data_IF_128484959879
#
_entry.id   IF_128484959879
#
_cell.length_a   1.000
_cell.length_b   1.000
_cell.length_c   1.000
_cell.angle_alpha   90.00
_cell.angle_beta   90.00
_cell.angle_gamma   90.00
#
_symmetry.space_group_name_H-M   'P 1'
#
loop_
_entity.id
_entity.type
_entity.pdbx_description
1 polymer ?
#
# COMPACT_ATOMS: atom_id res chain seq x y z
N UNK A 1 4.41 -7.69 28.69
CA UNK A 1 4.78 -9.17 28.95
C UNK A 1 3.60 -10.17 28.99
N UNK A 2 3.22 -9.85 30.63
CA UNK A 2 2.59 -10.18 31.38
C UNK A 2 1.11 -10.42 30.37
N UNK A 3 0.59 -8.81 29.72
CA UNK A 3 -0.62 -9.66 29.09
C UNK A 3 -0.61 -10.49 27.97
N UNK A 4 0.04 -11.03 27.70
CA UNK A 4 0.62 -11.63 26.64
C UNK A 4 1.57 -13.36 26.85
N UNK A 5 1.16 -13.30 27.87
CA UNK A 5 1.58 -14.77 28.48
C UNK A 5 0.82 -15.83 28.04
N UNK A 6 1.70 -16.59 27.12
CA UNK A 6 1.16 -18.00 26.56
C UNK A 6 0.39 -18.06 24.86
N UNK A 7 0.26 -16.69 24.77
CA UNK A 7 0.11 -16.50 23.07
C UNK A 7 1.01 -16.13 22.06
N UNK A 8 1.10 -17.02 20.97
CA UNK A 8 2.04 -16.82 20.07
C UNK A 8 2.25 -15.79 19.44
N UNK A 9 3.60 -15.06 18.47
CA UNK A 9 3.45 -13.74 17.85
C UNK A 9 2.87 -14.07 16.95
N UNK A 10 1.75 -12.70 16.54
CA UNK A 10 1.11 -12.76 15.47
C UNK A 10 0.96 -11.16 14.65
N UNK A 11 0.16 -10.83 13.90
CA UNK A 11 -0.19 -9.48 13.39
C UNK A 11 -0.10 -8.21 14.78
N UNK A 12 -0.20 -9.07 15.54
CA UNK A 12 0.05 -7.96 17.02
C UNK A 12 0.88 -7.07 17.12
N UNK A 13 2.17 -8.06 16.84
CA UNK A 13 3.31 -7.35 17.36
C UNK A 13 3.61 -6.52 15.78
N UNK A 14 3.59 -7.16 14.85
CA UNK A 14 3.61 -6.46 13.47
C UNK A 14 2.62 -4.68 13.43
N UNK A 15 1.78 -5.48 14.23
CA UNK A 15 0.86 -3.72 14.30
C UNK A 15 1.38 -2.79 15.21
N UNK A 16 1.87 -3.35 16.47
CA UNK A 16 2.66 -2.67 17.68
C UNK A 16 3.53 -1.56 17.09
N UNK A 17 4.33 -2.25 16.28
CA UNK A 17 5.22 -1.80 15.39
C UNK A 17 5.32 -0.41 14.47
N UNK A 18 3.98 -0.86 13.76
CA UNK A 18 3.51 -0.11 12.65
C UNK A 18 3.12 1.14 13.54
N UNK A 19 2.07 0.92 14.70
CA UNK A 19 1.56 1.88 15.52
C UNK A 19 2.44 2.79 15.91
N UNK A 20 3.50 2.48 16.83
CA UNK A 20 4.89 3.21 17.34
C UNK A 20 5.61 4.09 16.34
N UNK A 21 5.35 3.65 15.00
CA UNK A 21 5.74 4.13 14.09
C UNK A 21 5.12 5.68 13.77
N UNK A 22 4.13 5.71 13.61
CA UNK A 22 2.97 6.48 13.29
C UNK A 22 2.77 7.14 14.35
N UNK A 23 2.94 6.80 15.86
CA UNK A 23 2.97 8.26 16.59
C UNK A 23 4.28 8.68 17.15
N UNK A 24 5.33 8.18 16.45
CA UNK A 24 6.62 8.97 16.77
C UNK A 24 6.62 9.87 15.41
N UNK A 25 6.44 9.72 14.41
CA UNK A 25 5.67 10.58 13.00
C UNK A 25 5.16 11.83 13.74
N UNK A 26 3.61 11.61 13.95
CA UNK A 26 2.70 12.49 14.49
C UNK A 26 3.23 13.50 15.41
N UNK A 27 4.34 13.08 16.43
CA UNK A 27 4.91 13.81 17.26
C UNK A 27 5.92 14.79 16.94
N UNK A 28 6.62 14.14 15.74
CA UNK A 28 7.55 15.08 14.95
C UNK A 28 6.71 16.16 14.29
N UNK A 29 5.39 16.19 13.67
CA UNK A 29 4.73 16.81 12.74
C UNK A 29 4.03 17.83 13.95
N UNK A 30 3.85 17.25 15.09
CA UNK A 30 3.47 18.34 15.76
C UNK A 30 4.27 19.11 16.35
N UNK A 31 5.41 18.97 17.00
CA UNK A 31 6.37 19.60 17.22
C UNK A 31 7.24 20.45 16.09
N UNK A 32 7.18 20.22 14.58
CA UNK A 32 7.81 20.92 13.44
C UNK A 32 6.65 22.02 12.75
N UNK A 33 5.54 21.45 12.65
CA UNK A 33 4.35 21.87 11.83
C UNK A 33 4.39 21.56 10.69
N UNK A 34 5.24 20.28 10.17
CA UNK A 34 5.23 19.64 8.88
C UNK A 34 3.98 18.59 9.15
N UNK A 35 3.43 18.46 7.96
CA UNK A 35 2.73 17.47 7.29
C UNK A 35 2.80 15.96 7.17
N UNK A 36 2.59 15.40 7.75
CA UNK A 36 2.41 14.15 7.54
C UNK A 36 2.17 13.46 6.62
N UNK A 37 3.28 12.78 5.54
CA UNK A 37 2.43 12.23 4.13
C UNK A 37 2.45 10.46 4.16
N UNK A 38 0.85 10.25 4.29
CA UNK A 38 0.71 8.35 3.72
C UNK A 38 1.35 8.04 2.59
N UNK A 39 2.17 6.91 2.22
CA UNK A 39 2.68 6.75 1.29
C UNK A 39 1.77 5.37 0.69
N UNK A 40 0.86 5.12 1.82
CA UNK A 40 0.02 3.91 1.18
C UNK A 40 -0.52 4.31 -0.50
N UNK A 41 -0.51 2.60 -0.98
CA UNK A 41 -1.13 3.02 -2.51
C UNK A 41 -2.01 2.18 -2.72
N UNK A 42 -2.99 2.17 -3.93
CA UNK A 42 -4.18 2.30 -4.29
C UNK A 42 -4.08 0.28 -3.70
N UNK A 43 -3.79 -0.32 -4.27
CA UNK A 43 -3.32 -1.48 -4.53
C UNK A 43 -3.60 -2.27 -2.96
N UNK A 44 -2.74 -1.69 -1.90
CA UNK A 44 -2.29 -1.65 -0.17
C UNK A 44 -4.13 -1.18 0.32
N UNK A 45 -4.36 0.01 0.06
CA UNK A 45 -5.15 0.22 0.74
C UNK A 45 -6.72 -0.54 -0.44
N UNK A 46 -6.86 -1.03 -1.40
CA UNK A 46 -7.79 -1.98 -1.88
C UNK A 46 -8.17 -3.10 -0.94
N UNK A 47 -7.22 -3.81 -0.78
CA UNK A 47 -6.63 -4.76 0.00
C UNK A 47 -6.97 -5.05 0.92
N UNK A 48 -6.28 -3.43 1.97
CA UNK A 48 -6.50 -3.41 3.22
C UNK A 48 -5.05 -3.90 3.98
N UNK A 49 -3.71 -4.08 3.05
CA UNK A 49 -2.34 -4.23 3.83
C UNK A 49 -2.13 -2.92 4.33
N UNK A 50 -2.41 -2.83 5.35
CA UNK A 50 -2.73 -1.43 6.16
C UNK A 50 -2.72 -1.91 7.09
N UNK A 51 -1.95 -0.81 8.20
CA UNK A 51 -2.40 -0.94 9.51
C UNK A 51 -3.20 0.33 10.30
N UNK A 52 -4.36 0.26 10.60
CA UNK A 52 -4.90 1.55 11.29
C UNK A 52 -4.34 1.88 12.52
N UNK A 53 -4.08 3.28 11.89
CA UNK A 53 -3.42 4.34 13.34
C UNK A 53 -1.73 3.98 12.98
N UNK A 54 -1.08 3.29 12.30
CA UNK A 54 0.08 2.92 11.50
C UNK A 54 0.42 3.51 10.51
N UNK A 55 0.44 2.91 9.88
CA UNK A 55 1.39 3.49 8.55
C UNK A 55 0.09 4.22 7.65
N UNK A 56 -1.27 4.31 7.77
CA UNK A 56 -2.22 5.13 7.32
C UNK A 56 -2.78 6.34 8.07
N UNK A 57 -1.46 7.09 9.11
CA UNK A 57 -1.55 7.97 9.73
C UNK A 57 -0.84 9.37 8.80
N UNK A 58 -1.36 10.49 9.06
CA UNK A 58 -0.82 11.46 8.19
C UNK A 58 -2.17 12.37 7.53
N UNK A 59 -2.14 13.22 7.31
CA UNK A 59 -2.55 14.40 6.93
C UNK A 59 -3.31 14.70 5.19
N UNK A 60 -2.38 13.65 4.83
CA UNK A 60 -2.64 13.57 2.90
C UNK A 60 -2.01 11.97 2.48
N UNK A 61 -2.71 11.60 1.81
CA UNK A 61 -2.38 10.46 0.93
C UNK A 61 -1.74 10.72 -0.61
N UNK A 62 -1.05 10.79 -1.07
CA UNK A 62 -0.45 10.85 -2.61
C UNK A 62 -0.65 10.03 -3.81
N UNK A 63 -0.26 8.65 -2.55
CA UNK A 63 -0.67 7.60 -3.63
C UNK A 63 -1.70 6.90 -3.94
N UNK A 64 -2.49 7.60 -2.83
CA UNK A 64 -4.05 6.57 -2.47
C UNK A 64 -5.04 5.71 -3.66
N UNK A 65 -4.82 6.72 -4.85
CA UNK A 65 -5.29 6.49 -5.99
C UNK A 65 -4.49 5.89 -7.06
N UNK A 66 -3.49 5.02 -6.68
CA UNK A 66 -1.75 4.91 -7.96
C UNK A 66 -1.67 3.55 -7.15
N UNK A 67 -2.28 2.37 -8.17
CA UNK A 67 -1.82 0.82 -8.12
C UNK A 67 0.00 1.34 -8.38
N UNK A 68 0.21 0.18 -7.48
CA UNK A 68 1.40 -0.31 -6.60
C UNK A 68 2.54 -0.97 -8.55
N UNK A 69 1.63 -1.36 -9.39
CA UNK A 69 2.44 -1.24 -10.85
C UNK A 69 2.98 -0.19 -11.88
N UNK A 70 1.58 0.52 -11.30
CA UNK A 70 1.82 2.05 -11.97
C UNK A 70 2.92 2.81 -10.79
N UNK A 71 3.03 2.41 -9.83
CA UNK A 71 4.33 3.06 -9.14
C UNK A 71 5.60 2.78 -9.50
N UNK A 72 5.72 2.00 -9.45
CA UNK A 72 6.57 1.44 -10.35
C UNK A 72 6.93 1.62 -11.41
N UNK A 73 6.42 2.27 -12.39
CA UNK A 73 6.38 2.82 -13.89
C UNK A 73 6.96 4.27 -13.51
N UNK A 74 6.14 4.51 -12.87
CA UNK A 74 6.13 6.18 -12.39
C UNK A 74 7.74 6.31 -11.59
N UNK A 75 8.23 5.23 -10.87
CA UNK A 75 9.84 5.89 -10.47
C UNK A 75 10.65 5.24 -11.76
N UNK A 76 10.43 4.36 -12.90
CA UNK A 76 11.64 4.23 -13.75
C UNK A 76 11.23 5.47 -15.16
N UNK A 77 10.17 6.24 -15.02
CA UNK A 77 9.77 6.96 -15.98
C UNK A 77 10.51 8.68 -14.90
N UNK A 78 10.59 9.03 -13.71
CA UNK A 78 10.86 9.64 -13.63
C UNK A 78 12.90 9.89 -13.26
N UNK A 79 12.93 8.37 -12.91
CA UNK A 79 14.48 8.37 -13.31
C UNK A 79 14.44 8.40 -14.52
N UNK A 80 14.10 8.24 -15.58
CA UNK A 80 14.43 8.55 -17.11
C UNK A 80 14.55 10.16 -17.61
N UNK A 81 12.85 10.37 -17.01
CA UNK A 81 13.12 12.09 -17.57
C UNK A 81 12.63 13.01 -16.20
N UNK A 82 13.10 14.33 -16.56
CA UNK A 82 13.15 15.21 -15.37
C UNK A 82 11.61 16.64 -16.64
N UNK A 83 10.62 16.57 -16.34
CA UNK A 83 10.04 17.57 -16.94
C UNK A 83 10.37 19.42 -16.53
N UNK A 84 10.51 20.36 -17.02
CA UNK A 84 10.99 21.64 -16.58
C UNK A 84 10.59 22.19 -15.61
N UNK A 85 9.10 21.58 -15.42
CA UNK A 85 8.39 22.25 -14.10
C UNK A 85 8.46 21.30 -13.50
N UNK A 86 8.88 20.27 -13.30
CA UNK A 86 9.05 19.30 -11.99
C UNK A 86 10.39 19.45 -10.95
N UNK A 87 10.16 20.00 -9.68
CA UNK A 87 11.26 20.27 -8.55
C UNK A 87 11.84 18.86 -8.63
N UNK A 88 13.33 19.11 -7.67
CA UNK A 88 13.58 18.15 -7.73
C UNK A 88 15.11 17.62 -8.58
N UNK A 89 16.02 16.92 -8.24
CA UNK A 89 17.70 16.84 -9.04
C UNK A 89 17.38 16.52 -10.15
N UNK A 90 18.11 16.99 -10.75
CA UNK A 90 18.43 16.00 -12.51
C UNK A 90 18.33 14.48 -12.12
N UNK A 91 18.39 14.00 -13.11
CA UNK A 91 18.76 11.94 -13.10
C UNK A 91 18.27 11.27 -12.68
N UNK A 92 18.70 9.93 -12.38
CA UNK A 92 17.89 9.23 -11.44
C UNK A 92 17.72 9.62 -10.02
N UNK A 93 16.51 9.53 -9.39
CA UNK A 93 16.25 9.50 -7.97
C UNK A 93 15.76 9.05 -7.19
N UNK A 94 15.20 7.50 -7.36
CA UNK A 94 15.27 6.36 -7.11
C UNK A 94 16.09 5.53 -7.31
N UNK A 95 16.93 5.30 -5.97
CA UNK A 95 17.93 4.27 -6.62
C UNK A 95 16.89 2.57 -6.83
N UNK A 96 17.88 2.37 -7.70
CA UNK A 96 17.99 0.86 -8.47
C UNK A 96 17.49 -0.08 -7.37
N UNK A 97 18.37 -0.56 -6.43
CA UNK A 97 17.91 -1.28 -5.29
C UNK A 97 16.18 -1.04 -4.70
N UNK A 98 16.13 0.32 -4.41
CA UNK A 98 14.70 0.13 -3.99
C UNK A 98 13.66 -0.33 -5.09
N UNK A 99 13.61 0.09 -6.05
CA UNK A 99 13.00 -0.55 -7.41
C UNK A 99 12.92 -1.95 -7.70
N UNK A 100 14.30 -2.73 -7.92
CA UNK A 100 14.33 -3.82 -7.41
C UNK A 100 14.13 -5.03 -6.21
N UNK A 101 13.94 -3.99 -5.16
CA UNK A 101 13.85 -5.01 -4.15
C UNK A 101 12.62 -5.54 -3.89
N UNK A 102 11.85 -6.68 -3.93
CA UNK A 102 10.42 -7.40 -3.56
C UNK A 102 10.02 -6.93 -2.59
N UNK A 103 8.53 -5.97 -2.84
CA UNK A 103 7.65 -5.45 -1.98
C UNK A 103 7.69 -6.16 -0.38
N UNK A 104 7.94 -5.19 0.78
CA UNK A 104 7.54 -5.64 2.09
C UNK A 104 7.10 -4.44 2.82
N UNK A 105 6.39 -5.09 3.98
CA UNK A 105 6.14 -4.22 4.89
C UNK A 105 6.98 -3.63 5.76
N UNK A 106 8.21 -4.45 6.09
CA UNK A 106 9.39 -4.45 7.11
C UNK A 106 8.84 -4.90 8.05
N UNK A 107 7.46 -5.53 8.84
CA UNK A 107 6.84 -5.11 10.02
C UNK A 107 7.69 -6.73 10.98
N UNK A 108 8.49 -7.82 9.88
CA UNK A 108 8.85 -8.82 10.56
C UNK A 108 10.41 -9.43 9.86
N UNK A 109 11.01 -10.40 10.38
CA UNK A 109 11.91 -10.84 9.57
C UNK A 109 11.29 -11.03 8.17
N UNK A 110 12.53 -11.15 6.70
CA UNK A 110 12.35 -11.81 5.74
C UNK A 110 10.82 -11.70 4.95
N UNK A 111 9.95 -10.74 5.45
CA UNK A 111 8.57 -10.84 5.13
C UNK A 111 8.76 -10.12 3.99
N UNK A 112 7.58 -10.69 2.37
CA UNK A 112 7.39 -10.21 1.66
C UNK A 112 5.66 -10.40 1.70
N UNK A 113 5.39 -8.51 0.60
CA UNK A 113 3.45 -8.98 0.50
C UNK A 113 3.45 -9.94 -0.06
N UNK A 114 3.94 -10.65 -1.22
CA UNK A 114 3.64 -11.78 -1.66
C UNK A 114 2.84 -13.14 -0.76
N UNK A 115 3.56 -13.03 0.65
CA UNK A 115 3.31 -13.96 1.63
C UNK A 115 1.72 -13.97 1.98
N UNK A 116 1.25 -12.61 1.49
CA UNK A 116 -0.31 -12.26 2.10
C UNK A 116 -0.87 -11.80 1.16
N UNK A 117 -0.08 -11.01 -0.21
CA UNK A 117 -0.96 -10.76 -1.58
C UNK A 117 -0.39 -11.86 -2.53
N UNK A 118 -1.57 -11.81 -3.42
CA UNK A 118 -1.38 -12.71 -4.97
C UNK A 118 -0.14 -11.29 -5.45
N UNK A 119 0.53 -11.59 -6.31
CA UNK A 119 1.57 -10.42 -7.40
C UNK A 119 0.56 -9.49 -7.62
N UNK A 120 1.57 -8.48 -7.97
CA UNK A 120 0.89 -6.92 -8.07
C UNK A 120 0.52 -6.72 -9.17
N UNK A 121 0.94 -7.50 -10.33
CA UNK A 121 0.37 -7.60 -11.77
C UNK A 121 -0.77 -8.17 -11.83
N UNK A 122 -1.28 -9.45 -10.84
CA UNK A 122 -1.96 -10.32 -10.90
C UNK A 122 -3.44 -9.06 -10.07
N UNK A 123 -2.87 -8.70 -9.17
CA UNK A 123 -3.48 -8.13 -7.68
C UNK A 123 -4.43 -6.76 -8.29
N UNK A 124 -3.47 -5.92 -9.08
CA UNK A 124 -4.08 -4.43 -9.83
C UNK A 124 -4.73 -4.70 -11.05
N UNK A 125 -4.15 -5.99 -11.99
CA UNK A 125 -5.25 -6.24 -12.64
C UNK A 125 -7.19 -6.63 -12.71
N UNK A 126 -6.90 -7.52 -11.45
CA UNK A 126 -7.97 -7.57 -10.94
C UNK A 126 -8.85 -6.57 -9.82
N UNK A 127 -8.04 -5.69 -9.42
CA UNK A 127 -8.31 -4.41 -8.97
C UNK A 127 -9.18 -3.68 -10.16
N UNK A 128 -8.82 -3.50 -10.77
CA UNK A 128 -8.78 -2.53 -12.05
C UNK A 128 -9.97 -3.07 -12.77
N UNK A 129 -10.48 -4.18 -13.19
CA UNK A 129 -11.25 -5.07 -13.60
C UNK A 129 -12.42 -4.98 -12.86
N UNK A 130 -12.32 -4.66 -11.30
CA UNK A 130 -13.15 -4.59 -10.14
C UNK A 130 -14.25 -3.16 -10.24
N UNK A 131 -12.89 -2.18 -9.85
CA UNK A 131 -13.36 -0.59 -9.09
C UNK A 131 -13.28 0.20 -10.59
N UNK A 132 -12.70 0.10 -11.52
CA UNK A 132 -12.16 1.32 -12.76
C UNK A 132 -13.58 0.78 -13.63
N UNK A 133 -13.69 -0.42 -14.09
CA UNK A 133 -14.06 -0.90 -15.42
C UNK A 133 -15.80 -1.44 -14.93
N UNK A 134 -15.68 -1.94 -13.26
CA UNK A 134 -16.92 -2.17 -12.38
C UNK A 134 -17.48 -3.40 -13.39
N UNK A 135 -16.60 -4.37 -13.65
CA UNK A 135 -17.06 -5.29 -13.55
C UNK A 135 -17.25 -6.73 -12.97
N UNK A 136 -18.09 -7.32 -12.83
CA UNK A 136 -18.87 -8.42 -12.57
C UNK A 136 -17.70 -9.50 -12.46
N UNK A 137 -17.44 -10.24 -11.70
CA UNK A 137 -16.89 -11.18 -10.81
C UNK A 137 -16.53 -12.42 -12.10
N UNK A 138 -17.79 -12.80 -13.07
CA UNK A 138 -17.54 -13.71 -14.18
C UNK A 138 -17.10 -13.09 -15.27
N UNK A 139 -17.24 -11.67 -15.25
CA UNK A 139 -16.07 -10.77 -16.65
C UNK A 139 -14.93 -10.92 -16.27
N UNK A 140 -14.74 -10.28 -15.00
CA UNK A 140 -12.93 -10.59 -14.79
C UNK A 140 -12.23 -11.71 -14.69
N UNK A 141 -12.98 -13.22 -14.82
CA UNK A 141 -12.72 -14.02 -14.97
C UNK A 141 -12.99 -14.50 -16.81
N UNK A 142 -13.33 -14.00 -16.97
CA UNK A 142 -13.49 -14.32 -18.74
C UNK A 142 -12.47 -13.37 -19.39
N UNK A 143 -11.71 -12.34 -18.84
CA UNK A 143 -10.08 -11.16 -19.04
C UNK A 143 -9.02 -12.58 -18.66
N UNK A 144 -9.18 -14.08 -18.25
CA UNK A 144 -8.43 -15.21 -17.72
C UNK A 144 -7.96 -15.20 -16.49
N UNK A 145 -8.22 -14.29 -15.58
CA UNK A 145 -7.77 -14.43 -14.21
C UNK A 145 -8.42 -15.97 -13.74
N UNK A 146 -7.90 -16.40 -12.68
CA UNK A 146 -8.34 -17.70 -11.86
C UNK A 146 -9.42 -17.36 -11.48
N UNK A 147 -10.61 -17.53 -11.31
CA UNK A 147 -11.91 -17.42 -10.23
C UNK A 147 -11.32 -17.78 -8.83
N UNK A 148 -10.84 -18.57 -8.10
CA UNK A 148 -10.59 -18.54 -7.15
C UNK A 148 -9.80 -17.33 -6.32
N UNK A 149 -8.80 -16.58 -7.37
CA UNK A 149 -7.69 -15.84 -7.11
C UNK A 149 -8.70 -14.16 -7.16
N UNK A 150 -9.83 -14.03 -7.76
CA UNK A 150 -10.94 -13.23 -8.17
C UNK A 150 -11.60 -13.24 -6.79
N UNK A 151 -12.03 -14.50 -6.55
CA UNK A 151 -13.25 -14.22 -5.34
C UNK A 151 -12.62 -13.71 -4.17
N UNK A 152 -10.70 -14.62 -3.91
CA UNK A 152 -10.06 -13.98 -2.65
C UNK A 152 -10.07 -12.70 -2.76
N UNK A 153 -9.74 -11.71 -4.08
CA UNK A 153 -8.99 -9.98 -3.86
C UNK A 153 -10.62 -9.51 -3.49
N UNK A 154 -11.16 -10.38 -4.22
CA UNK A 154 -12.89 -9.13 -4.40
C UNK A 154 -13.15 -9.19 -2.27
N UNK A 155 -12.88 -10.26 -1.88
CA UNK A 155 -13.76 -10.64 -0.17
C UNK A 155 -12.32 -9.51 0.59
N UNK A 156 -11.23 -9.84 0.11
CA UNK A 156 -10.14 -8.80 0.57
C UNK A 156 -10.93 -7.08 0.19
N UNK A 157 -11.63 -7.23 -0.63
CA UNK A 157 -11.80 -5.84 -1.13
C UNK A 157 -12.95 -5.30 -0.08
N UNK A 158 -14.10 -5.96 0.12
CA UNK A 158 -14.76 -5.82 0.83
C UNK A 158 -14.62 -5.82 2.23
N UNK A 159 -13.76 -6.70 2.99
CA UNK A 159 -13.39 -6.73 4.25
C UNK A 159 -12.58 -5.20 4.67
N UNK A 160 -11.98 -4.62 3.64
CA UNK A 160 -11.16 -3.57 3.76
C UNK A 160 -11.74 -2.03 3.86
N UNK A 161 -13.26 -1.86 3.24
CA UNK A 161 -13.85 -1.22 3.34
C UNK A 161 -13.62 0.30 4.61
N UNK A 162 -13.83 -0.54 5.90
CA UNK A 162 -13.94 0.00 6.91
C UNK A 162 -12.09 0.37 7.07
N UNK A 163 -11.19 0.37 6.77
CA UNK A 163 -10.27 0.82 6.48
C UNK A 163 -9.69 1.83 5.36
N UNK A 164 -10.24 1.78 4.58
CA UNK A 164 -10.29 3.00 3.36
C UNK A 164 -11.23 4.28 3.62
N UNK A 165 -11.76 4.33 4.73
CA UNK A 165 -13.24 5.27 5.42
C UNK A 165 -12.38 5.82 6.02
N UNK A 166 -11.31 5.32 6.67
CA UNK A 166 -10.64 6.11 7.56
C UNK A 166 -9.17 6.47 7.23
N UNK A 167 -8.83 6.26 6.10
CA UNK A 167 -7.52 6.57 5.26
C UNK A 167 -7.87 8.18 5.17
N UNK A 168 -6.52 9.23 5.02
CA UNK A 168 -6.37 10.69 4.77
C UNK A 168 -6.89 10.90 3.68
N UNK A 169 -7.20 12.11 3.13
CA UNK A 169 -7.53 12.25 2.24
C UNK A 169 -6.59 12.52 1.17
N UNK A 170 -7.20 12.53 -0.48
CA UNK A 170 -5.53 12.53 -1.37
C UNK A 170 -6.12 12.33 -2.73
N UNK A 171 -5.33 12.98 -3.64
CA UNK A 171 -5.68 12.55 -4.66
C UNK A 171 -6.69 11.47 -5.46
N UNK A 172 -7.36 11.65 -6.40
CA UNK A 172 -8.42 11.15 -7.20
C UNK A 172 -7.59 10.68 -8.64
#
# INVERSE_FOLDING_TARGET
AESFAGTEADTTEENIQARSRGLALMALSNKTGAMVVSTGNKSEMSVGYSTLYGDMCGGYSVLKDVYKTKVFQLCHWRNANRPAHVLGPDGAVVPENIIAKPPTAELKPDQKDEDSLPPYDQLDAILEGLNEKDLSIDDVVAEGHDRALVLRVWRMLLGAEYKRRQAPPGVK
#
